data_IF_079811416470
#
_entry.id   IF_079811416470
#
_cell.length_a   1.000
_cell.length_b   1.000
_cell.length_c   1.000
_cell.angle_alpha   90.00
_cell.angle_beta   90.00
_cell.angle_gamma   90.00
#
_symmetry.space_group_name_H-M   'P 1'
#
loop_
_entity.id
_entity.type
_entity.pdbx_description
1 polymer ?
#
# COMPACT_ATOMS: atom_id res chain seq x y z
N UNK A 1 46.35 -41.29 -78.39
CA UNK A 1 45.71 -41.33 -77.23
C UNK A 1 45.43 -40.10 -76.40
N UNK A 2 44.60 -39.76 -75.81
CA UNK A 2 43.93 -38.58 -75.54
C UNK A 2 44.71 -38.03 -73.96
N UNK A 3 45.51 -37.13 -73.50
CA UNK A 3 45.35 -36.52 -72.17
C UNK A 3 44.46 -35.65 -72.02
N UNK A 4 43.68 -36.10 -71.60
CA UNK A 4 42.28 -34.92 -70.91
C UNK A 4 42.66 -33.90 -69.73
N UNK A 5 41.82 -33.09 -70.18
CA UNK A 5 42.47 -31.52 -69.27
C UNK A 5 40.79 -31.58 -68.33
N UNK A 6 41.28 -31.84 -66.90
CA UNK A 6 40.12 -31.61 -65.70
C UNK A 6 40.41 -30.60 -65.65
N UNK A 7 39.51 -29.67 -65.93
CA UNK A 7 38.96 -28.36 -65.24
C UNK A 7 38.00 -28.98 -64.13
N UNK A 8 39.34 -28.77 -62.64
CA UNK A 8 38.07 -28.47 -61.64
C UNK A 8 37.42 -27.64 -60.85
N UNK A 9 36.54 -27.03 -61.83
CA UNK A 9 35.39 -25.98 -61.74
C UNK A 9 34.39 -26.46 -60.31
N UNK A 10 35.10 -26.28 -58.86
CA UNK A 10 34.05 -26.88 -57.82
C UNK A 10 34.41 -26.33 -57.11
N UNK A 11 34.94 -24.67 -57.23
CA UNK A 11 34.76 -23.73 -55.89
C UNK A 11 33.17 -23.32 -55.47
N UNK A 12 32.83 -24.20 -54.58
CA UNK A 12 31.46 -23.01 -53.96
C UNK A 12 31.40 -21.97 -53.54
N UNK A 13 30.51 -21.34 -53.77
CA UNK A 13 30.67 -19.75 -53.40
C UNK A 13 30.69 -19.69 -51.04
N UNK A 14 31.80 -19.69 -51.24
CA UNK A 14 31.69 -19.07 -49.44
C UNK A 14 31.12 -18.21 -48.65
N UNK A 15 30.12 -17.36 -49.52
CA UNK A 15 29.45 -16.26 -49.16
C UNK A 15 28.57 -16.32 -48.43
N UNK A 16 27.19 -17.78 -48.96
CA UNK A 16 26.27 -18.42 -48.58
C UNK A 16 26.66 -18.56 -46.91
N UNK A 17 27.57 -19.72 -46.86
CA UNK A 17 27.76 -19.98 -45.16
C UNK A 17 28.12 -18.79 -44.32
N UNK A 18 28.75 -18.13 -44.82
CA UNK A 18 29.50 -17.06 -44.10
C UNK A 18 28.36 -15.68 -43.51
N UNK A 19 27.23 -15.95 -44.30
CA UNK A 19 26.37 -15.06 -44.21
C UNK A 19 25.18 -15.26 -43.18
N UNK A 20 24.66 -16.93 -43.22
CA UNK A 20 24.24 -17.80 -43.03
C UNK A 20 24.74 -17.83 -41.25
N UNK A 21 26.07 -18.08 -41.29
CA UNK A 21 26.50 -17.98 -39.87
C UNK A 21 26.27 -16.24 -38.97
N UNK A 22 26.87 -15.83 -39.83
CA UNK A 22 26.73 -14.21 -39.60
C UNK A 22 25.10 -14.00 -39.00
N UNK A 23 23.88 -14.43 -39.62
CA UNK A 23 22.56 -14.17 -39.22
C UNK A 23 22.42 -15.23 -38.15
N UNK A 24 22.58 -15.91 -37.93
CA UNK A 24 22.55 -17.20 -36.34
C UNK A 24 23.49 -16.62 -35.59
N UNK A 25 24.63 -16.03 -35.57
CA UNK A 25 25.29 -15.16 -34.20
C UNK A 25 24.03 -13.75 -34.27
N UNK A 26 23.64 -13.16 -34.78
CA UNK A 26 22.71 -11.93 -34.87
C UNK A 26 21.31 -12.67 -34.06
N UNK A 27 20.79 -13.75 -34.92
CA UNK A 27 19.64 -14.21 -33.94
C UNK A 27 19.67 -14.86 -32.59
N UNK A 28 20.78 -15.54 -32.41
CA UNK A 28 21.53 -15.77 -30.81
C UNK A 28 21.82 -14.58 -29.75
N UNK A 29 22.19 -13.79 -30.60
CA UNK A 29 22.55 -11.94 -29.94
C UNK A 29 21.01 -11.73 -29.32
N UNK A 30 20.59 -11.61 -30.09
CA UNK A 30 19.32 -11.35 -30.00
C UNK A 30 18.49 -11.79 -28.73
N UNK A 31 18.44 -13.09 -29.19
CA UNK A 31 17.27 -13.87 -28.06
C UNK A 31 17.65 -14.21 -26.71
N UNK A 32 19.78 -14.24 -26.82
CA UNK A 32 20.05 -13.77 -25.41
C UNK A 32 19.70 -12.71 -24.76
N UNK A 33 20.10 -11.37 -25.43
CA UNK A 33 19.42 -10.20 -24.94
C UNK A 33 17.76 -9.87 -24.14
N UNK A 34 17.40 -10.43 -24.97
CA UNK A 34 15.89 -10.14 -24.83
C UNK A 34 15.32 -11.21 -23.23
N UNK A 35 16.21 -12.49 -23.32
CA UNK A 35 15.96 -13.43 -22.11
C UNK A 35 16.75 -12.50 -20.82
N UNK A 36 18.00 -11.90 -21.20
CA UNK A 36 18.42 -11.34 -20.07
C UNK A 36 17.36 -9.56 -19.64
N UNK A 37 16.41 -9.55 -20.05
CA UNK A 37 16.08 -7.95 -19.84
C UNK A 37 14.80 -8.59 -18.98
N UNK A 38 14.06 -9.73 -20.11
CA UNK A 38 12.76 -10.92 -19.25
C UNK A 38 13.13 -10.96 -17.69
N UNK A 39 14.64 -11.91 -17.45
CA UNK A 39 14.73 -11.78 -16.26
C UNK A 39 15.39 -10.61 -15.23
N UNK A 40 15.85 -9.68 -15.77
CA UNK A 40 15.92 -8.49 -15.46
C UNK A 40 14.55 -7.79 -14.66
N UNK A 41 13.60 -7.52 -15.61
CA UNK A 41 12.34 -7.52 -15.67
C UNK A 41 11.61 -7.84 -14.36
N UNK A 42 11.57 -9.38 -14.71
CA UNK A 42 10.89 -10.07 -13.33
C UNK A 42 11.57 -10.04 -12.20
N UNK A 43 13.03 -9.55 -11.97
CA UNK A 43 13.73 -9.87 -10.95
C UNK A 43 13.37 -8.21 -10.10
N UNK A 44 13.25 -7.24 -11.22
CA UNK A 44 12.70 -6.30 -10.22
C UNK A 44 11.28 -5.85 -9.77
N UNK A 45 10.41 -6.51 -10.74
CA UNK A 45 8.75 -6.75 -10.29
C UNK A 45 8.79 -7.61 -9.01
N UNK A 46 9.68 -8.56 -8.82
CA UNK A 46 9.55 -9.25 -7.52
C UNK A 46 10.07 -8.92 -6.14
N UNK A 47 11.06 -8.30 -6.81
CA UNK A 47 11.70 -7.43 -5.65
C UNK A 47 11.48 -5.66 -5.42
N UNK A 48 10.90 -5.28 -6.20
CA UNK A 48 10.72 -3.82 -5.79
C UNK A 48 9.16 -3.38 -5.45
N UNK A 49 8.27 -4.78 -5.39
CA UNK A 49 7.04 -5.19 -4.62
C UNK A 49 6.89 -4.40 -3.01
N UNK A 50 5.77 -3.49 -2.75
CA UNK A 50 5.78 -2.22 -1.16
C UNK A 50 4.85 -3.29 -0.69
N UNK A 51 5.24 -4.50 0.45
CA UNK A 51 4.64 -4.55 1.14
C UNK A 51 3.61 -4.29 2.40
N UNK A 52 2.76 -4.57 2.62
CA UNK A 52 1.99 -3.73 3.90
C UNK A 52 1.89 -5.22 5.17
N UNK A 53 2.97 -4.64 6.26
CA UNK A 53 3.34 -5.50 7.15
C UNK A 53 2.37 -5.37 8.16
N UNK A 54 1.67 -7.03 9.06
CA UNK A 54 0.92 -6.72 9.84
C UNK A 54 1.71 -6.00 11.23
N UNK A 55 1.31 -5.35 11.54
CA UNK A 55 1.87 -4.42 12.70
C UNK A 55 1.95 -5.23 14.19
N UNK A 56 0.99 -5.74 14.13
CA UNK A 56 -0.13 -6.54 15.40
C UNK A 56 0.64 -7.72 15.94
N UNK A 57 1.75 -8.27 14.85
CA UNK A 57 2.50 -9.63 14.64
C UNK A 57 3.89 -9.66 15.23
N UNK A 58 4.39 -10.36 15.95
CA UNK A 58 5.68 -9.88 16.59
C UNK A 58 6.25 -9.13 17.30
N UNK A 59 7.58 -8.34 16.42
CA UNK A 59 8.04 -7.16 16.36
C UNK A 59 8.21 -6.16 15.85
N UNK A 60 7.04 -6.71 14.39
CA UNK A 60 6.56 -5.82 13.53
C UNK A 60 6.57 -4.21 13.49
N UNK A 61 5.58 -4.18 14.63
CA UNK A 61 5.85 -2.14 14.65
C UNK A 61 6.76 -1.62 15.15
N UNK A 62 7.55 -2.45 15.72
CA UNK A 62 9.16 -2.06 16.61
C UNK A 62 10.11 -1.63 14.85
N UNK A 63 10.21 -2.61 13.91
CA UNK A 63 10.94 -2.73 13.28
C UNK A 63 10.27 -1.94 11.91
N UNK A 64 9.19 -1.62 11.67
CA UNK A 64 8.59 -0.12 10.97
C UNK A 64 8.67 0.65 11.44
N UNK A 65 9.37 1.01 12.55
CA UNK A 65 9.70 2.82 12.63
C UNK A 65 8.31 3.32 13.22
N UNK A 66 7.08 2.65 13.27
CA UNK A 66 6.15 3.30 13.38
C UNK A 66 6.19 4.60 14.51
N UNK A 67 6.32 4.03 15.90
CA UNK A 67 6.29 5.05 16.74
C UNK A 67 7.49 5.97 16.44
N UNK A 68 8.98 6.24 16.42
CA UNK A 68 9.35 7.29 15.88
C UNK A 68 8.83 8.09 14.66
N UNK A 69 8.18 7.65 13.73
CA UNK A 69 7.51 8.69 12.51
C UNK A 69 6.46 9.31 13.60
N UNK A 70 5.85 8.73 14.24
CA UNK A 70 4.37 8.99 15.44
C UNK A 70 4.70 10.16 16.12
N UNK A 71 6.11 10.23 16.72
CA UNK A 71 6.39 11.22 17.46
C UNK A 71 7.04 12.18 16.82
N UNK A 72 7.62 11.74 15.80
CA UNK A 72 8.02 13.08 15.18
C UNK A 72 6.86 14.16 14.61
N UNK A 73 5.61 13.36 14.35
CA UNK A 73 4.48 14.19 13.51
C UNK A 73 4.82 13.76 12.07
N UNK A 74 4.79 12.47 11.35
CA UNK A 74 5.49 12.18 10.05
C UNK A 74 4.58 11.04 9.67
N UNK A 75 3.46 11.17 10.22
CA UNK A 75 2.62 9.77 9.98
C UNK A 75 1.39 9.97 9.35
N UNK A 76 1.27 9.66 8.46
CA UNK A 76 -0.58 9.70 8.00
C UNK A 76 -1.11 8.36 8.05
N UNK A 77 -2.27 8.03 9.14
CA UNK A 77 -3.12 6.60 9.40
C UNK A 77 -4.62 7.11 8.60
N UNK A 78 -4.75 5.89 7.56
CA UNK A 78 -6.05 6.04 7.37
C UNK A 78 -6.85 4.74 8.04
N UNK A 79 -7.93 4.95 8.24
CA UNK A 79 -8.51 4.19 8.99
C UNK A 79 -10.14 3.81 8.29
N UNK A 80 -10.15 2.67 7.80
CA UNK A 80 -11.59 1.92 7.54
C UNK A 80 -12.78 2.78 8.49
N UNK A 81 -13.67 2.99 8.35
CA UNK A 81 -14.72 2.90 9.01
C UNK A 81 -15.37 2.01 9.73
N UNK A 82 -15.64 1.66 11.29
CA UNK A 82 -15.92 0.64 11.56
C UNK A 82 -17.17 -0.20 10.98
N UNK A 83 -17.53 -1.85 12.05
CA UNK A 83 -18.51 -2.06 10.96
C UNK A 83 -20.08 -1.87 10.85
N UNK A 84 -20.82 -1.64 9.70
CA UNK A 84 -21.75 -0.86 9.35
C UNK A 84 -22.95 -1.97 9.49
N UNK A 85 -23.84 -0.77 9.48
CA UNK A 85 -25.56 -1.59 10.00
C UNK A 85 -25.84 -2.21 8.78
N UNK A 86 -26.14 -1.77 7.71
CA UNK A 86 -26.91 -1.85 6.26
C UNK A 86 -26.17 -2.95 6.00
N UNK A 87 -24.98 -4.03 6.28
CA UNK A 87 -24.30 -4.90 5.39
C UNK A 87 -24.26 -5.91 6.39
N UNK A 88 -24.69 -5.86 7.97
CA UNK A 88 -24.46 -6.78 8.82
C UNK A 88 -25.97 -7.25 9.67
N UNK A 89 -26.11 -8.11 10.34
CA UNK A 89 -27.09 -8.80 11.10
C UNK A 89 -26.77 -8.79 12.77
N UNK A 90 -26.12 -7.52 12.84
CA UNK A 90 -25.66 -7.55 14.33
C UNK A 90 -26.08 -6.24 14.67
N UNK A 91 -26.87 -6.09 16.09
CA UNK A 91 -27.64 -4.49 16.25
C UNK A 91 -26.81 -3.23 15.87
N UNK A 92 -27.42 -2.26 15.48
CA UNK A 92 -27.28 -0.97 15.29
C UNK A 92 -26.84 -0.32 16.59
N UNK A 93 -25.75 0.72 16.14
CA UNK A 93 -25.26 1.44 17.99
C UNK A 93 -26.64 2.40 17.87
N UNK A 94 -27.25 2.98 16.71
CA UNK A 94 -28.22 4.12 16.84
C UNK A 94 -28.27 4.30 15.19
N UNK A 95 -28.18 4.61 14.00
CA UNK A 95 -28.53 4.93 12.71
C UNK A 95 -28.35 3.68 11.74
N UNK A 96 -29.40 3.31 11.05
CA UNK A 96 -29.44 2.64 10.49
C UNK A 96 -28.07 2.56 8.95
N UNK A 97 -27.39 3.76 8.49
CA UNK A 97 -26.44 3.71 8.02
C UNK A 97 -25.37 4.07 8.45
N UNK A 98 -25.39 3.80 9.89
CA UNK A 98 -24.27 4.01 10.96
C UNK A 98 -23.40 2.70 11.31
N UNK A 99 -22.84 2.39 12.38
CA UNK A 99 -22.33 1.25 13.04
C UNK A 99 -22.79 0.64 13.70
N UNK A 100 -22.74 -0.95 13.57
CA UNK A 100 -22.75 -1.38 14.53
C UNK A 100 -22.54 -1.60 16.21
N UNK A 101 -23.34 -2.00 17.09
CA UNK A 101 -23.00 -2.27 18.10
C UNK A 101 -21.18 -2.36 18.28
N UNK A 102 -21.22 -3.69 17.89
CA UNK A 102 -19.91 -4.54 17.58
C UNK A 102 -18.79 -3.34 17.01
N UNK A 103 -19.25 -2.82 15.48
CA UNK A 103 -18.19 -1.63 15.60
C UNK A 103 -17.73 -0.54 16.41
N UNK A 104 -19.23 -0.01 17.47
CA UNK A 104 -18.43 0.49 18.17
C UNK A 104 -17.28 0.74 19.09
N UNK A 105 -17.42 -0.86 19.93
CA UNK A 105 -16.79 -1.10 20.14
C UNK A 105 -14.86 -1.66 19.89
N UNK A 106 -15.12 -1.99 18.49
CA UNK A 106 -13.79 -2.23 17.62
C UNK A 106 -13.51 -0.53 17.80
N UNK A 107 -14.26 0.60 17.49
CA UNK A 107 -13.73 1.88 17.04
C UNK A 107 -13.34 2.24 18.58
N UNK A 108 -14.05 2.53 19.52
CA UNK A 108 -13.15 2.41 20.82
C UNK A 108 -12.15 1.57 21.35
N UNK A 109 -11.99 0.73 20.98
CA UNK A 109 -10.06 -0.34 21.25
C UNK A 109 -9.10 0.49 19.99
N UNK A 110 -9.65 0.78 18.99
CA UNK A 110 -8.85 1.65 18.09
C UNK A 110 -8.12 2.76 18.85
N UNK A 111 -9.45 4.12 19.28
CA UNK A 111 -9.32 4.83 20.06
C UNK A 111 -7.86 5.19 21.15
N UNK A 112 -8.63 3.95 21.94
CA UNK A 112 -7.41 3.54 23.51
C UNK A 112 -6.30 3.42 23.11
N UNK A 113 -5.63 2.51 21.75
CA UNK A 113 -4.54 2.19 20.86
C UNK A 113 -4.05 3.37 20.62
N UNK A 114 -4.38 4.34 19.70
CA UNK A 114 -3.92 5.86 19.80
C UNK A 114 -3.72 6.51 20.56
N UNK A 115 -4.57 6.69 21.56
CA UNK A 115 -4.42 7.38 22.37
C UNK A 115 -2.63 6.72 23.58
N UNK A 116 -2.69 5.69 23.35
CA UNK A 116 -1.36 5.23 24.00
C UNK A 116 0.18 5.36 23.44
N UNK A 117 -0.16 5.70 22.19
CA UNK A 117 0.77 6.21 20.86
C UNK A 117 1.01 7.71 20.99
N UNK A 118 0.25 8.70 22.02
CA UNK A 118 0.05 9.88 22.05
C UNK A 118 -0.69 10.80 20.93
N UNK A 119 -1.90 11.80 21.04
CA UNK A 119 -2.62 12.32 20.74
C UNK A 119 -2.69 13.85 20.49
N UNK A 120 -1.15 14.58 21.22
CA UNK A 120 -1.02 15.43 21.56
C UNK A 120 -0.78 16.43 19.81
N UNK A 121 -0.42 15.67 18.58
CA UNK A 121 0.04 16.32 17.34
C UNK A 121 -0.55 15.49 16.46
N UNK A 122 -1.94 15.80 16.76
CA UNK A 122 -2.75 14.71 15.31
C UNK A 122 -3.87 15.82 14.90
N UNK A 123 -4.10 15.79 13.79
CA UNK A 123 -5.09 16.46 13.23
C UNK A 123 -6.21 15.02 12.67
N UNK A 124 -7.18 14.62 13.27
CA UNK A 124 -7.93 13.82 13.08
C UNK A 124 -9.38 14.27 11.83
N UNK A 125 -9.60 14.06 10.84
CA UNK A 125 -10.84 14.30 9.73
C UNK A 125 -11.43 12.85 9.05
N UNK A 126 -12.22 13.00 9.01
CA UNK A 126 -13.26 11.81 8.58
C UNK A 126 -14.21 12.63 7.27
N UNK A 127 -14.43 11.01 6.39
CA UNK A 127 -15.33 11.30 5.76
C UNK A 127 -16.95 11.45 5.94
N UNK A 128 -17.74 12.64 5.22
CA UNK A 128 -19.26 13.15 6.05
C UNK A 128 -20.29 12.40 6.34
N UNK A 129 -19.85 10.96 5.88
CA UNK A 129 -20.64 9.60 5.94
C UNK A 129 -21.15 9.42 7.52
N UNK A 130 -22.55 9.14 8.19
CA UNK A 130 -22.32 8.44 9.10
C UNK A 130 -21.98 7.87 9.87
N UNK A 131 -21.49 6.74 9.10
CA UNK A 131 -20.38 5.28 9.54
C UNK A 131 -19.03 5.68 9.80
N UNK A 132 -18.70 6.73 8.99
CA UNK A 132 -17.08 7.53 9.45
C UNK A 132 -17.08 8.63 10.32
N UNK A 133 -17.96 9.46 10.72
CA UNK A 133 -18.34 10.55 11.27
C UNK A 133 -18.56 9.63 12.82
N UNK A 134 -19.30 8.85 13.12
CA UNK A 134 -19.64 7.93 14.49
C UNK A 134 -18.63 7.18 14.85
N UNK A 135 -17.43 6.74 13.83
CA UNK A 135 -16.37 5.56 14.19
C UNK A 135 -15.18 7.02 14.41
N UNK A 136 -14.97 8.09 13.75
CA UNK A 136 -14.06 8.95 13.95
C UNK A 136 -14.45 9.65 15.28
N UNK A 137 -15.58 10.11 16.24
CA UNK A 137 -16.12 10.59 16.93
C UNK A 137 -15.63 9.31 18.07
N UNK A 138 -15.81 8.06 17.76
CA UNK A 138 -15.43 6.77 18.95
C UNK A 138 -14.00 6.80 19.12
N UNK A 139 -13.13 7.26 17.94
CA UNK A 139 -11.61 7.34 18.19
C UNK A 139 -11.21 8.52 18.67
N UNK A 140 -12.10 9.82 18.26
CA UNK A 140 -11.44 11.03 19.21
C UNK A 140 -11.60 10.91 20.59
N UNK A 141 -12.85 10.33 20.91
CA UNK A 141 -13.89 11.24 22.05
C UNK A 141 -14.23 12.46 21.84
N UNK A 142 -14.62 12.92 20.72
CA UNK A 142 -15.30 14.11 20.65
C UNK A 142 -15.58 14.09 19.22
N UNK A 143 -16.83 14.87 18.66
CA UNK A 143 -16.76 15.72 17.49
C UNK A 143 -15.75 15.47 16.39
N UNK A 144 -15.43 15.05 15.43
CA UNK A 144 -14.36 15.50 14.33
C UNK A 144 -15.01 15.87 12.92
N UNK A 145 -14.32 16.33 12.42
CA UNK A 145 -14.51 17.60 11.28
C UNK A 145 -14.62 16.77 9.96
N UNK A 146 -15.89 16.42 9.55
CA UNK A 146 -16.65 15.74 8.07
C UNK A 146 -15.87 17.15 6.80
N UNK A 147 -15.13 16.17 6.11
CA UNK A 147 -14.81 16.69 4.88
C UNK A 147 -14.62 16.10 3.40
N UNK A 148 -15.14 16.56 2.53
CA UNK A 148 -15.50 15.92 1.14
C UNK A 148 -14.37 15.17 0.68
N UNK A 149 -13.53 15.41 0.46
CA UNK A 149 -12.22 14.70 -0.28
C UNK A 149 -11.80 13.64 0.66
N UNK A 150 -12.29 13.36 1.66
CA UNK A 150 -11.89 12.17 2.28
C UNK A 150 -12.98 10.96 1.78
N UNK A 151 -14.29 11.63 1.22
CA UNK A 151 -14.80 10.59 0.36
C UNK A 151 -14.80 10.62 -0.92
N UNK A 152 -13.95 11.17 -1.53
CA UNK A 152 -13.64 11.60 -2.81
C UNK A 152 -12.56 10.28 -2.88
N UNK A 153 -12.36 8.89 -3.14
CA UNK A 153 -11.69 8.24 -3.87
C UNK A 153 -10.95 7.47 -5.00
N UNK A 154 -10.67 8.97 -5.66
CA UNK A 154 -9.90 8.69 -7.26
C UNK A 154 -8.90 8.75 -7.14
N UNK A 155 -8.60 8.98 -8.32
CA UNK A 155 -7.05 8.35 -8.51
C UNK A 155 -5.62 9.74 -7.81
N UNK A 156 -6.50 10.50 -7.84
CA UNK A 156 -5.56 11.71 -7.15
C UNK A 156 -5.57 12.16 -5.19
N UNK A 157 -6.56 11.31 -5.01
CA UNK A 157 -6.79 10.99 -3.57
C UNK A 157 -5.04 11.28 -2.58
N UNK A 158 -4.11 10.38 -2.99
CA UNK A 158 -3.16 10.40 -2.44
C UNK A 158 -1.89 11.94 -2.13
N UNK A 159 -2.46 12.56 -3.44
CA UNK A 159 -1.93 13.46 -3.54
C UNK A 159 -2.42 15.03 -2.57
N UNK A 160 -4.07 14.93 -2.84
CA UNK A 160 -4.99 15.80 -1.79
C UNK A 160 -4.07 15.73 -0.41
N UNK A 161 -4.03 14.36 -0.27
CA UNK A 161 -3.74 14.05 1.53
C UNK A 161 -2.43 14.23 1.47
N UNK A 162 -1.64 14.26 1.18
CA UNK A 162 -0.08 15.36 0.70
C UNK A 162 -0.58 16.33 0.90
N UNK A 163 -1.13 16.99 0.65
CA UNK A 163 -1.78 18.71 0.41
C UNK A 163 -2.11 18.88 1.99
N UNK A 164 -2.88 18.29 2.55
CA UNK A 164 -3.40 18.07 3.63
C UNK A 164 -2.63 17.88 4.74
N UNK A 165 -1.09 17.25 4.42
CA UNK A 165 -0.57 16.67 6.02
C UNK A 165 0.40 17.79 6.41
N UNK A 166 0.39 18.38 7.48
CA UNK A 166 0.89 19.25 8.33
C UNK A 166 2.56 18.79 8.37
N UNK A 167 3.39 19.46 8.40
CA UNK A 167 4.88 19.27 9.12
C UNK A 167 4.60 18.82 10.33
N UNK A 168 5.16 17.90 11.26
CA UNK A 168 4.93 18.00 12.76
C UNK A 168 3.54 17.39 13.44
N UNK A 169 3.15 17.29 12.64
CA UNK A 169 1.42 16.74 13.00
C UNK A 169 1.10 15.24 12.29
N UNK A 170 1.15 13.89 13.05
CA UNK A 170 0.11 13.13 12.86
C UNK A 170 -1.28 13.81 12.07
N UNK A 171 -1.28 12.84 10.80
CA UNK A 171 -3.17 12.97 9.93
C UNK A 171 -3.61 11.63 10.19
N UNK A 172 -5.23 11.82 11.60
CA UNK A 172 -5.85 10.34 10.86
C UNK A 172 -6.92 10.66 10.25
N UNK A 173 -7.25 9.78 9.00
CA UNK A 173 -8.10 9.61 8.26
C UNK A 173 -9.00 8.87 8.35
N UNK A 174 -10.43 8.55 8.73
CA UNK A 174 -11.55 7.91 8.98
C UNK A 174 -12.43 7.96 7.60
N UNK A 175 -12.07 6.89 7.21
CA UNK A 175 -12.47 7.16 5.27
C UNK A 175 -13.09 5.27 5.19
N UNK A 176 -12.75 5.44 3.78
CA UNK A 176 -13.62 3.89 3.21
C UNK A 176 -12.31 3.00 2.40
N UNK A 177 -12.80 1.46 2.54
CA UNK A 177 -11.96 0.46 1.69
C UNK A 177 -11.41 0.62 0.42
N UNK A 178 -12.25 1.68 -0.59
CA UNK A 178 -11.87 2.50 -2.00
C UNK A 178 -10.98 3.47 -1.82
N UNK A 179 -11.10 4.23 -0.88
CA UNK A 179 -10.47 5.33 -0.95
C UNK A 179 -8.53 4.72 0.15
N UNK A 180 -8.37 3.46 0.49
CA UNK A 180 -7.64 3.03 0.84
C UNK A 180 -6.55 2.32 -0.25
N UNK A 181 -7.40 1.37 -0.91
CA UNK A 181 -6.88 1.03 -1.77
C UNK A 181 -6.31 1.65 -3.00
N UNK A 182 -7.17 2.69 -3.42
CA UNK A 182 -6.19 3.48 -4.07
C UNK A 182 -4.69 4.08 -3.64
N UNK A 183 -5.09 4.61 -2.31
CA UNK A 183 -3.90 4.95 -1.88
C UNK A 183 -2.68 3.95 -1.96
N UNK A 184 -3.16 2.71 -1.10
CA UNK A 184 -1.96 1.59 -1.79
C UNK A 184 -1.59 1.57 -3.30
N UNK A 185 -2.50 1.07 -4.10
CA UNK A 185 -2.44 1.29 -5.56
C UNK A 185 -1.11 2.57 -6.03
N UNK A 186 -1.13 3.45 -5.28
CA UNK A 186 -0.24 4.71 -5.78
C UNK A 186 1.11 4.19 -5.27
N UNK A 187 1.06 3.69 -3.88
CA UNK A 187 2.28 3.24 -3.31
C UNK A 187 3.12 2.30 -3.86
N UNK A 188 2.26 1.51 -4.74
CA UNK A 188 2.81 -0.14 -5.70
C UNK A 188 2.57 -1.27 -4.81
N UNK A 189 1.93 -1.19 -4.05
CA UNK A 189 1.53 -2.14 -2.98
C UNK A 189 0.55 -3.15 -3.92
N UNK A 190 0.87 -4.60 -3.95
CA UNK A 190 0.01 -5.87 -4.89
C UNK A 190 -1.39 -5.76 -4.54
N UNK A 191 -1.89 -6.17 -4.84
CA UNK A 191 -3.35 -6.44 -5.57
C UNK A 191 -4.21 -7.24 -4.39
N UNK A 192 -3.47 -8.33 -3.91
CA UNK A 192 -3.67 -9.18 -3.17
C UNK A 192 -3.51 -8.67 -1.77
N UNK A 193 -2.76 -7.60 -1.42
CA UNK A 193 -2.89 -6.76 -0.27
C UNK A 193 -3.29 -5.62 0.53
N UNK A 194 -4.36 -5.57 -0.84
CA UNK A 194 -5.06 -4.15 -1.08
C UNK A 194 -6.48 -4.29 -0.17
N UNK A 195 -6.72 -5.24 0.72
CA UNK A 195 -7.84 -5.57 1.37
C UNK A 195 -7.94 -4.69 2.93
N UNK A 196 -9.28 -3.65 3.05
CA UNK A 196 -9.15 -3.24 4.36
C UNK A 196 -10.19 -3.38 5.11
N UNK A 197 -9.76 -4.20 6.59
CA UNK A 197 -11.03 -4.76 7.33
C UNK A 197 -11.59 -3.54 7.74
N UNK A 198 -12.81 -3.90 8.66
CA UNK A 198 -13.53 -3.22 9.26
C UNK A 198 -12.48 -2.41 10.39
N UNK A 199 -12.31 -1.08 11.14
CA UNK A 199 -11.92 -0.26 11.79
C UNK A 199 -10.32 -0.53 11.58
N UNK A 200 -9.75 -1.38 10.53
CA UNK A 200 -8.32 -1.75 10.51
C UNK A 200 -7.68 -0.18 10.26
N UNK A 201 -6.87 0.39 11.00
CA UNK A 201 -5.57 0.87 10.42
C UNK A 201 -4.51 0.74 9.25
N UNK A 202 -4.35 1.82 8.08
CA UNK A 202 -3.12 1.71 7.99
C UNK A 202 -2.43 2.64 7.80
N UNK A 203 -0.90 2.40 7.99
CA UNK A 203 0.25 3.62 7.98
C UNK A 203 1.22 3.72 7.06
N UNK A 204 1.40 5.28 7.34
CA UNK A 204 2.16 5.67 5.99
C UNK A 204 3.01 6.83 6.74
N UNK A 205 4.58 6.43 6.37
CA UNK A 205 5.41 7.83 6.87
C UNK A 205 5.08 8.69 5.79
N UNK A 206 5.01 9.98 5.73
CA UNK A 206 4.79 11.27 4.88
C UNK A 206 5.42 12.22 5.80
N UNK A 207 7.01 12.44 5.63
CA UNK A 207 7.53 14.02 6.36
C UNK A 207 7.64 15.11 5.17
N UNK A 208 6.63 15.15 4.00
CA UNK A 208 6.49 16.36 3.37
C UNK A 208 8.28 16.24 2.45
N UNK A 209 9.01 15.71 2.70
CA UNK A 209 10.38 15.57 2.03
C UNK A 209 10.91 14.28 0.73
N UNK A 210 10.59 13.16 1.52
CA UNK A 210 10.25 11.84 0.80
C UNK A 210 8.96 11.75 -0.17
N UNK A 211 9.27 10.52 -1.06
CA UNK A 211 8.35 10.02 -1.32
C UNK A 211 7.81 8.80 0.18
N UNK A 212 5.81 8.86 -0.14
CA UNK A 212 5.68 8.31 1.08
C UNK A 212 6.32 6.66 1.24
N UNK A 213 6.08 5.81 2.52
CA UNK A 213 6.79 4.91 2.72
C UNK A 213 5.38 4.15 3.43
N UNK A 214 5.32 2.68 3.40
CA UNK A 214 4.32 2.24 4.51
C UNK A 214 4.59 1.54 5.38
N UNK A 215 4.64 1.45 6.40
CA UNK A 215 4.64 1.28 7.54
C UNK A 215 3.96 0.12 7.92
N UNK A 216 2.86 -0.38 7.57
CA UNK A 216 1.94 -1.61 7.87
C UNK A 216 0.65 -1.27 7.92
N UNK A 217 -0.37 -2.05 8.79
CA UNK A 217 -1.53 -1.80 8.75
C UNK A 217 -1.56 -2.65 10.77
N UNK A 218 -2.67 -2.65 11.28
CA UNK A 218 -3.45 -2.99 12.32
C UNK A 218 -4.57 -3.36 12.20
N UNK A 219 -5.24 -4.32 12.68
CA UNK A 219 -6.82 -4.72 12.59
C UNK A 219 -7.45 -4.48 14.09
N UNK A 220 -8.32 -4.26 13.64
CA UNK A 220 -9.00 -3.70 15.18
C UNK A 220 -9.13 -4.01 16.38
N UNK A 221 -9.08 -5.77 16.24
CA UNK A 221 -8.60 -6.65 17.72
C UNK A 221 -7.15 -6.82 17.87
N UNK A 222 -5.89 -6.14 17.20
CA UNK A 222 -4.73 -6.10 17.67
C UNK A 222 -4.26 -5.31 18.75
N UNK A 223 -5.07 -4.05 18.30
CA UNK A 223 -5.01 -2.79 19.27
C UNK A 223 -4.96 -3.13 20.74
N UNK A 224 -5.66 -4.02 21.30
CA UNK A 224 -5.62 -4.50 22.59
C UNK A 224 -4.36 -5.29 23.38
N UNK A 225 -3.33 -5.56 22.11
CA UNK A 225 -2.42 -6.47 22.69
C UNK A 225 -0.95 -5.51 22.38
N UNK A 226 -0.84 -4.33 22.12
CA UNK A 226 -0.39 -3.38 21.84
C UNK A 226 0.26 -3.15 23.09
N UNK A 227 1.61 -3.73 24.24
CA UNK A 227 1.70 -3.21 24.97
C UNK A 227 2.59 -1.62 24.88
N UNK A 228 2.60 -1.16 26.37
CA UNK A 228 3.25 0.22 26.29
C UNK A 228 4.62 -0.28 26.19
N UNK A 229 5.28 -1.29 25.93
CA UNK A 229 6.35 -1.70 25.95
C UNK A 229 7.00 -2.10 24.44
N UNK A 230 5.85 -2.38 23.52
CA UNK A 230 6.14 -2.36 22.22
C UNK A 230 6.03 -0.77 21.48
N UNK A 231 5.01 0.02 22.02
CA UNK A 231 5.74 1.20 22.09
C UNK A 231 7.00 1.97 22.73
N UNK A 232 7.37 1.35 24.12
CA UNK A 232 8.42 2.24 24.25
C UNK A 232 9.80 1.82 23.64
#
# INVERSE_FOLDING_TARGET
>A
MADTLIDNKNILPDSGIRQRYKLQRYIVSISVTVVLMAICAWFYMAFSSVHVMDLGMGSNLKVSGLREQWLRGDVVVMIRHAERCDRSTNPCMADADGITSNGREAALAVGAGLQKMGMQHVQMIASPKTRTQQTAQLLAGHAVTGQEWINDCDGDFMKVVQAHKVSGENLVLVTHSGCIDQFERKLGVPGGERSSEYAQAFFVQMDGSHRPKVLGSLNAGQWVNLSSEQFN
#
